data_IF_093291502199
#
_entry.id   IF_093291502199
#
_cell.length_a   1.000
_cell.length_b   1.000
_cell.length_c   1.000
_cell.angle_alpha   90.00
_cell.angle_beta   90.00
_cell.angle_gamma   90.00
#
_symmetry.space_group_name_H-M   'P 1'
#
loop_
_entity.id
_entity.type
_entity.pdbx_description
1 polymer ?
#
# COMPACT_ATOMS: atom_id res chain seq x y z
N UNK A 1 -6.18 6.27 4.24
CA UNK A 1 -7.08 5.91 3.11
C UNK A 1 -8.79 6.60 2.41
N UNK A 2 -9.07 7.32 3.06
CA UNK A 2 -10.35 7.79 2.93
C UNK A 2 -11.81 6.85 2.41
N UNK A 3 -11.48 5.62 2.50
CA UNK A 3 -12.07 4.44 2.13
C UNK A 3 -12.68 4.19 3.47
N UNK A 4 -14.61 4.13 3.35
CA UNK A 4 -14.99 3.40 4.84
C UNK A 4 -15.07 1.80 4.91
N UNK A 5 -14.76 1.53 6.23
CA UNK A 5 -14.80 0.37 6.74
C UNK A 5 -14.86 -0.80 5.88
N UNK A 6 -14.41 -1.60 5.12
CA UNK A 6 -13.96 -2.62 4.83
C UNK A 6 -14.79 -2.32 2.96
N UNK A 7 -14.39 -1.23 2.43
CA UNK A 7 -14.96 -0.67 1.20
C UNK A 7 -13.55 -1.05 -0.01
N UNK A 8 -13.93 -1.39 -1.36
CA UNK A 8 -12.98 -0.52 -2.10
C UNK A 8 -13.66 0.67 -3.18
N UNK A 9 -12.44 1.16 -4.01
CA UNK A 9 -13.19 1.88 -4.52
C UNK A 9 -12.78 1.27 -6.46
N UNK A 10 -13.39 1.37 -7.22
CA UNK A 10 -13.50 0.73 -8.56
C UNK A 10 -13.79 2.11 -9.76
N UNK A 11 -12.87 2.23 -10.10
CA UNK A 11 -13.54 3.41 -10.98
C UNK A 11 -13.27 2.89 -12.83
N UNK A 12 -14.07 3.81 -13.10
CA UNK A 12 -13.95 3.47 -14.58
C UNK A 12 -13.76 4.24 -15.12
N UNK A 13 -12.84 4.64 -16.02
CA UNK A 13 -12.69 5.42 -17.39
C UNK A 13 -12.66 5.28 -18.50
N UNK A 14 -13.36 5.83 -19.42
CA UNK A 14 -14.07 5.87 -20.33
C UNK A 14 -12.49 6.81 -21.61
N UNK A 15 -12.07 5.75 -22.53
CA UNK A 15 -11.14 6.58 -23.13
C UNK A 15 -11.31 7.37 -24.46
N UNK A 16 -10.79 7.87 -24.86
CA UNK A 16 -11.13 8.52 -26.76
C UNK A 16 -11.44 7.86 -27.24
N UNK A 17 -11.23 6.62 -27.68
CA UNK A 17 -11.42 5.27 -28.52
C UNK A 17 -12.99 4.55 -27.81
N UNK A 18 -13.79 4.96 -26.91
CA UNK A 18 -14.55 4.63 -26.61
C UNK A 18 -14.52 3.30 -25.75
N UNK A 19 -13.33 2.56 -26.15
CA UNK A 19 -12.85 2.03 -25.01
C UNK A 19 -12.64 1.79 -23.49
N UNK A 20 -12.79 1.17 -22.42
CA UNK A 20 -12.89 1.36 -20.56
C UNK A 20 -11.60 0.71 -20.54
N UNK A 21 -11.03 1.68 -19.23
CA UNK A 21 -10.20 1.24 -18.63
C UNK A 21 -10.41 1.45 -16.90
N UNK A 22 -9.95 0.75 -16.17
CA UNK A 22 -10.24 0.91 -14.86
C UNK A 22 -9.12 0.85 -13.51
N UNK A 23 -9.59 1.20 -12.14
CA UNK A 23 -8.85 1.65 -11.62
C UNK A 23 -9.20 1.09 -10.40
N UNK A 24 -8.41 0.24 -9.51
CA UNK A 24 -9.28 -0.58 -8.25
C UNK A 24 -8.25 -0.44 -7.30
N UNK A 25 -8.51 0.03 -6.12
CA UNK A 25 -8.37 0.90 -4.99
C UNK A 25 -8.66 -0.11 -3.87
N UNK A 26 -7.77 -0.76 -3.28
CA UNK A 26 -7.67 -2.08 -2.04
C UNK A 26 -7.23 -1.49 -0.99
N UNK A 27 -7.71 -1.25 0.29
CA UNK A 27 -7.47 -0.79 1.79
C UNK A 27 -6.56 -1.53 2.20
N UNK A 28 -5.75 -1.31 3.22
CA UNK A 28 -4.80 -1.88 3.69
C UNK A 28 -6.08 -2.64 5.35
N UNK A 29 -4.96 -3.43 6.07
CA UNK A 29 -5.54 -3.90 7.46
C UNK A 29 -6.15 -3.17 7.91
N UNK A 30 -7.40 -3.27 8.59
CA UNK A 30 -8.31 -2.35 9.25
C UNK A 30 -8.42 -2.55 10.44
N UNK A 31 -7.72 -3.72 11.25
CA UNK A 31 -7.48 -4.52 12.39
C UNK A 31 -8.91 -4.87 13.15
N UNK A 32 -10.04 -4.44 12.42
CA UNK A 32 -11.64 -5.49 12.66
C UNK A 32 -11.54 -6.96 12.49
N UNK A 33 -12.23 -7.77 13.68
CA UNK A 33 -11.95 -9.15 13.56
C UNK A 33 -13.12 -9.77 12.80
N UNK A 34 -14.07 -9.27 12.57
CA UNK A 34 -15.09 -9.34 11.26
C UNK A 34 -14.45 -8.52 9.99
N UNK A 35 -13.52 -8.37 9.80
CA UNK A 35 -13.34 -7.75 8.03
C UNK A 35 -13.13 -8.61 7.49
N UNK A 36 -12.97 -8.74 5.85
CA UNK A 36 -12.63 -9.14 5.33
C UNK A 36 -10.99 -8.71 4.68
N UNK A 37 -10.83 -7.52 5.55
CA UNK A 37 -8.90 -7.31 5.66
C UNK A 37 -8.64 -7.38 6.77
N UNK A 38 -8.89 -8.27 7.95
CA UNK A 38 -8.35 -8.70 9.11
C UNK A 38 -7.18 -9.33 9.19
N UNK A 39 -6.13 -9.40 9.95
CA UNK A 39 -5.02 -10.08 10.14
C UNK A 39 -4.98 -11.79 9.80
N UNK A 40 -6.01 -12.41 10.23
CA UNK A 40 -6.29 -13.86 9.57
C UNK A 40 -6.39 -13.79 7.87
N UNK A 41 -6.77 -13.05 7.04
CA UNK A 41 -6.53 -12.88 5.70
C UNK A 41 -4.72 -12.76 5.08
N UNK A 42 -4.01 -12.21 6.08
CA UNK A 42 -2.82 -12.06 5.24
C UNK A 42 -1.93 -13.32 5.36
N UNK A 43 -2.24 -14.31 6.62
CA UNK A 43 -1.36 -15.39 6.19
C UNK A 43 -1.73 -16.34 4.98
N UNK A 44 -2.73 -16.18 4.66
CA UNK A 44 -3.47 -16.97 3.70
C UNK A 44 -3.19 -16.04 1.85
N UNK A 45 -2.81 -14.79 1.99
CA UNK A 45 -2.73 -14.50 0.96
C UNK A 45 -0.92 -14.11 0.73
N UNK A 46 -0.20 -14.51 2.07
CA UNK A 46 1.20 -15.07 1.79
C UNK A 46 1.83 -16.37 1.89
N UNK A 47 0.85 -16.80 1.19
CA UNK A 47 1.01 -18.15 1.00
C UNK A 47 1.36 -18.51 -0.52
N UNK A 48 2.68 -19.59 -0.69
CA UNK A 48 2.93 -19.23 -2.45
C UNK A 48 1.73 -20.90 -2.61
N UNK A 49 0.91 -21.26 -2.27
CA UNK A 49 0.24 -22.28 -2.89
C UNK A 49 -1.23 -20.56 -3.14
N UNK A 50 -1.15 -21.11 -4.69
CA UNK A 50 -2.38 -20.40 -5.14
C UNK A 50 -3.88 -20.42 -4.90
N UNK A 51 -4.00 -22.23 -4.63
CA UNK A 51 -5.57 -22.06 -3.98
C UNK A 51 -5.64 -21.42 -2.72
N UNK A 52 -5.00 -21.15 -1.78
CA UNK A 52 -4.62 -20.88 -0.74
C UNK A 52 -5.42 -19.09 -0.89
N UNK A 53 -4.14 -18.66 -1.44
CA UNK A 53 -4.58 -16.79 -1.91
C UNK A 53 -5.81 -17.36 -2.49
N UNK A 54 -6.47 -17.80 -2.89
CA UNK A 54 -7.49 -17.82 -4.13
C UNK A 54 -8.78 -17.77 -2.98
N UNK A 55 -8.45 -18.66 -1.63
CA UNK A 55 -9.42 -18.77 -0.47
C UNK A 55 -9.41 -17.41 0.47
N UNK A 56 -8.30 -16.35 0.29
CA UNK A 56 -9.03 -15.63 1.03
C UNK A 56 -9.88 -14.32 0.72
N UNK A 57 -10.87 -14.12 1.80
CA UNK A 57 -11.66 -13.45 1.72
C UNK A 57 -11.35 -12.19 1.36
N UNK A 58 -10.62 -11.41 0.97
CA UNK A 58 -10.34 -10.07 0.66
C UNK A 58 -10.14 -10.21 -0.82
N UNK A 59 -9.39 -11.42 -1.21
CA UNK A 59 -9.26 -11.31 -2.43
C UNK A 59 -10.22 -11.85 -3.86
N UNK A 60 -11.18 -12.43 -3.01
CA UNK A 60 -12.86 -13.44 -3.52
C UNK A 60 -13.30 -11.64 -3.43
N UNK A 61 -13.39 -10.96 -2.39
CA UNK A 61 -14.35 -10.11 -2.06
C UNK A 61 -13.80 -8.95 -3.18
N UNK A 62 -12.55 -8.47 -3.88
CA UNK A 62 -12.17 -7.47 -4.78
C UNK A 62 -12.74 -7.91 -5.81
N UNK A 63 -12.33 -9.53 -6.31
CA UNK A 63 -12.36 -10.17 -7.60
C UNK A 63 -14.37 -10.40 -7.84
N UNK A 64 -14.85 -10.29 -6.70
CA UNK A 64 -16.45 -10.51 -7.06
C UNK A 64 -17.11 -9.10 -7.19
N UNK A 65 -16.32 -7.79 -6.72
CA UNK A 65 -17.04 -6.38 -6.52
C UNK A 65 -16.19 -6.08 -8.07
N UNK A 66 -15.29 -6.17 -9.06
CA UNK A 66 -14.95 -6.27 -10.17
C UNK A 66 -15.86 -7.06 -10.89
N UNK A 67 -16.49 -7.91 -11.16
CA UNK A 67 -17.24 -8.45 -11.65
C UNK A 67 -18.58 -8.10 -11.63
N UNK A 68 -19.08 -7.52 -10.67
CA UNK A 68 -20.16 -6.75 -10.25
C UNK A 68 -20.29 -5.11 -10.78
N UNK A 69 -18.89 -4.79 -10.84
CA UNK A 69 -18.52 -3.48 -11.80
C UNK A 69 -18.87 -3.58 -13.65
N UNK A 70 -18.58 -4.84 -13.83
CA UNK A 70 -18.82 -5.38 -14.76
C UNK A 70 -16.91 -5.07 -16.17
N UNK A 71 -16.46 -5.24 -15.38
CA UNK A 71 -15.11 -5.36 -16.06
C UNK A 71 -14.81 -6.45 -16.43
N UNK A 72 -15.00 -6.11 -18.16
CA UNK A 72 -14.24 -7.12 -19.02
C UNK A 72 -13.28 -7.68 -19.05
N UNK A 73 -13.23 -9.13 -19.68
CA UNK A 73 -11.91 -9.76 -19.41
C UNK A 73 -10.42 -9.15 -20.37
N UNK A 74 -11.03 -8.34 -21.39
CA UNK A 74 -10.06 -7.83 -22.25
C UNK A 74 -10.01 -6.20 -21.67
N UNK A 75 -10.53 -5.54 -21.06
CA UNK A 75 -10.46 -4.70 -20.30
C UNK A 75 -9.39 -4.31 -19.52
N UNK A 76 -8.10 -3.06 -19.78
CA UNK A 76 -7.34 -3.03 -18.88
C UNK A 76 -7.47 -2.19 -17.32
N UNK A 77 -7.04 -2.98 -16.59
CA UNK A 77 -7.14 -2.77 -15.33
C UNK A 77 -5.86 -2.19 -14.52
N UNK A 78 -5.95 -1.32 -13.33
CA UNK A 78 -4.79 -0.88 -12.89
C UNK A 78 -5.45 -1.40 -11.55
N UNK A 79 -4.55 -2.15 -10.44
CA UNK A 79 -4.60 -2.44 -8.88
C UNK A 79 -4.07 -1.30 -8.28
N UNK A 80 -4.45 -0.82 -7.07
CA UNK A 80 -3.16 0.09 -6.14
C UNK A 80 -3.76 -0.69 -4.54
N UNK A 81 -2.88 -0.90 -4.04
CA UNK A 81 -3.23 -1.64 -2.55
C UNK A 81 -1.88 -0.90 -1.54
N UNK A 82 -2.41 -0.80 -0.55
CA UNK A 82 -1.20 -0.48 0.66
C UNK A 82 -1.60 -1.62 1.68
N UNK A 83 -0.36 -2.11 2.19
CA UNK A 83 -0.29 -3.32 3.02
C UNK A 83 -0.98 -4.37 2.51
N UNK A 84 -1.74 -4.96 3.33
CA UNK A 84 -2.90 -5.79 3.04
C UNK A 84 -3.40 -5.68 1.79
N UNK A 85 -4.08 -4.59 1.32
CA UNK A 85 -4.27 -4.41 -0.05
C UNK A 85 -3.32 -4.81 -1.41
N UNK A 86 -2.14 -4.31 -0.86
CA UNK A 86 -1.31 -4.34 -1.88
C UNK A 86 -0.80 -5.87 -1.80
N UNK A 87 -0.64 -7.10 -1.19
CA UNK A 87 -0.91 -8.05 -1.00
C UNK A 87 -2.44 -9.00 -1.78
N UNK A 88 -3.43 -8.46 -1.67
CA UNK A 88 -4.42 -8.69 -2.22
C UNK A 88 -4.51 -7.92 -4.25
N UNK A 89 -4.12 -7.21 -4.13
CA UNK A 89 -3.92 -6.71 -5.82
C UNK A 89 -2.69 -8.12 -6.70
N UNK A 90 -1.91 -8.13 -5.66
CA UNK A 90 -0.64 -9.08 -5.99
C UNK A 90 -1.29 -10.60 -6.63
N UNK A 91 -2.32 -11.08 -5.82
CA UNK A 91 -2.54 -12.00 -5.51
C UNK A 91 -3.92 -12.05 -6.86
N UNK A 92 -4.53 -11.01 -7.01
CA UNK A 92 -5.38 -11.13 -8.64
C UNK A 92 -4.35 -10.47 -9.53
N UNK A 93 -3.26 -10.31 -9.65
CA UNK A 93 -2.64 -10.34 -11.12
C UNK A 93 -1.93 -11.09 -11.14
N UNK A 94 -1.76 -12.57 -10.23
CA UNK A 94 -1.09 -13.88 -10.83
C UNK A 94 -2.07 -14.86 -10.64
N UNK A 95 -3.11 -14.78 -9.75
CA UNK A 95 -4.20 -15.76 -9.51
C UNK A 95 -5.16 -15.69 -10.66
N UNK A 96 -5.77 -14.46 -11.24
CA UNK A 96 -7.01 -14.09 -12.01
C UNK A 96 -6.31 -13.81 -12.96
N UNK A 97 -5.08 -13.84 -13.30
CA UNK A 97 -4.79 -13.56 -14.91
C UNK A 97 -5.72 -14.39 -15.98
N UNK A 98 -6.08 -14.93 -15.51
CA UNK A 98 -7.21 -15.38 -17.09
C UNK A 98 -8.31 -14.89 -17.25
N UNK A 99 -9.07 -14.40 -15.68
CA UNK A 99 -9.92 -13.64 -15.92
C UNK A 99 -10.07 -12.28 -16.22
N UNK A 100 -9.11 -11.59 -16.11
CA UNK A 100 -8.68 -10.42 -15.95
C UNK A 100 -7.35 -9.46 -16.69
N UNK A 101 -7.15 -8.59 -17.55
CA UNK A 101 -6.26 -7.83 -18.01
C UNK A 101 -5.54 -6.87 -17.33
N UNK A 102 -5.20 -7.44 -16.13
CA UNK A 102 -4.42 -6.46 -15.13
C UNK A 102 -2.95 -5.98 -15.74
N UNK A 103 -2.58 -4.83 -16.05
CA UNK A 103 -1.63 -4.17 -16.55
C UNK A 103 -0.64 -3.30 -15.74
N UNK A 104 -0.78 -3.20 -14.57
CA UNK A 104 -0.44 -2.31 -13.69
C UNK A 104 -1.44 -2.69 -12.40
N UNK A 105 0.02 -3.12 -11.69
CA UNK A 105 -0.11 -3.64 -9.70
C UNK A 105 0.94 -2.54 -9.08
N UNK A 106 -0.03 -1.34 -8.16
CA UNK A 106 0.94 -0.51 -7.82
C UNK A 106 0.44 -1.26 -6.27
N UNK A 107 1.74 -1.32 -5.18
CA UNK A 107 1.92 -1.54 -3.87
C UNK A 107 1.92 -0.69 -2.94
N UNK A 108 1.87 -0.40 -2.09
CA UNK A 108 2.65 0.16 -1.01
C UNK A 108 3.19 -0.31 0.34
N UNK A 109 4.18 -0.85 0.81
CA UNK A 109 4.27 -1.40 2.01
C UNK A 109 3.81 -2.88 1.94
N UNK A 110 3.93 -3.63 1.25
CA UNK A 110 3.52 -5.32 1.29
C UNK A 110 4.22 -5.87 0.94
N UNK A 111 4.49 -7.32 1.31
CA UNK A 111 5.22 -8.02 1.19
C UNK A 111 4.34 -9.54 0.03
N UNK A 112 4.82 -8.62 -1.10
CA UNK A 112 4.57 -8.98 -2.33
C UNK A 112 5.51 -10.21 -3.75
N UNK A 113 6.98 -10.27 -2.71
CA UNK A 113 7.92 -10.55 -3.73
C UNK A 113 7.72 -12.09 -4.05
N UNK A 114 6.71 -12.41 -3.52
CA UNK A 114 6.83 -13.94 -3.69
C UNK A 114 5.36 -14.84 -4.55
N UNK A 115 5.13 -13.57 -5.27
CA UNK A 115 3.85 -13.73 -6.31
C UNK A 115 4.33 -13.87 -7.61
N UNK A 116 3.59 -15.36 -8.03
CA UNK A 116 4.08 -15.14 -9.64
C UNK A 116 3.16 -14.70 -10.81
N UNK A 117 3.07 -12.98 -10.49
CA UNK A 117 2.52 -12.02 -11.46
C UNK A 117 2.99 -11.98 -12.98
N UNK A 118 2.40 -12.34 -13.91
CA UNK A 118 3.04 -12.38 -14.92
C UNK A 118 3.73 -10.96 -15.75
N UNK A 119 4.80 -11.53 -16.58
CA UNK A 119 5.32 -11.02 -17.12
C UNK A 119 4.56 -9.69 -17.76
N UNK A 120 3.57 -9.55 -18.47
CA UNK A 120 2.86 -8.38 -19.35
C UNK A 120 1.81 -7.72 -18.36
N UNK A 121 2.07 -7.72 -17.13
CA UNK A 121 2.23 -6.98 -15.77
C UNK A 121 2.94 -6.07 -15.21
N UNK A 122 2.87 -4.63 -15.28
CA UNK A 122 3.50 -3.82 -14.89
C UNK A 122 3.61 -3.93 -13.28
N UNK A 123 4.36 -3.96 -12.24
CA UNK A 123 4.79 -3.53 -11.02
C UNK A 123 5.26 -2.73 -10.54
N UNK A 124 4.85 -1.56 -9.63
CA UNK A 124 5.08 -0.85 -8.71
C UNK A 124 5.42 -0.59 -7.38
N UNK A 125 6.63 -1.50 -6.51
CA UNK A 125 6.58 -1.46 -5.41
C UNK A 125 7.07 -0.56 -4.47
N UNK A 126 6.33 0.53 -3.87
CA UNK A 126 6.98 1.33 -2.67
C UNK A 126 7.08 1.20 -1.76
N UNK A 127 8.29 0.81 -1.03
CA UNK A 127 8.43 0.28 0.29
C UNK A 127 9.62 1.67 1.14
N UNK A 128 9.73 1.75 2.41
CA UNK A 128 10.33 2.46 3.32
C UNK A 128 11.23 1.55 4.01
N UNK A 129 12.56 1.59 3.86
CA UNK A 129 13.36 1.23 4.13
C UNK A 129 13.45 0.72 5.73
N UNK A 130 13.23 1.33 6.95
CA UNK A 130 13.05 1.19 8.10
C UNK A 130 11.66 0.17 8.63
N UNK A 131 10.95 0.05 7.67
CA UNK A 131 9.81 -0.67 7.14
C UNK A 131 9.44 -2.25 7.23
N UNK A 132 9.08 -2.71 8.15
CA UNK A 132 8.75 -4.55 8.69
C UNK A 132 8.31 -5.36 7.98
N UNK A 133 6.96 -4.49 7.56
CA UNK A 133 5.67 -5.22 6.79
C UNK A 133 6.05 -5.81 5.29
N UNK A 134 6.63 -5.15 4.42
CA UNK A 134 7.40 -5.33 3.48
C UNK A 134 7.76 -6.38 3.10
N UNK A 135 8.81 -6.80 4.17
CA UNK A 135 9.81 -8.04 4.64
C UNK A 135 9.02 -9.27 4.77
N UNK A 136 8.17 -9.48 5.43
CA UNK A 136 7.46 -9.88 5.78
C UNK A 136 7.15 -11.54 5.52
N UNK A 137 7.37 -11.32 3.91
CA UNK A 137 7.23 -12.76 3.03
C UNK A 137 8.89 -12.98 2.78
N UNK A 138 9.64 -12.68 3.13
CA UNK A 138 11.12 -13.22 3.50
C UNK A 138 12.19 -13.09 2.12
N UNK A 139 11.13 -12.54 1.49
CA UNK A 139 12.01 -12.33 0.14
C UNK A 139 12.18 -10.92 -0.73
N UNK A 140 13.16 -10.50 -1.66
CA UNK A 140 13.37 -9.66 -2.02
C UNK A 140 12.53 -9.15 -3.33
N UNK A 141 12.15 -7.87 -3.44
CA UNK A 141 11.30 -7.92 -4.89
C UNK A 141 12.03 -8.05 -5.66
N UNK A 142 11.36 -8.97 -6.98
CA UNK A 142 12.08 -9.71 -8.32
C UNK A 142 12.69 -8.58 -9.21
N UNK A 143 13.91 -8.63 -9.68
CA UNK A 143 14.51 -7.88 -10.23
C UNK A 143 14.45 -8.38 -12.17
N UNK A 144 13.16 -7.69 -12.19
CA UNK A 144 12.69 -7.70 -13.91
C UNK A 144 12.78 -6.54 -14.16
N UNK A 145 12.21 -6.65 -15.73
CA UNK A 145 11.91 -5.41 -16.55
C UNK A 145 10.79 -4.51 -16.14
N UNK A 146 9.32 -6.02 -15.70
CA UNK A 146 8.35 -5.50 -14.88
C UNK A 146 8.11 -5.02 -14.40
N UNK A 147 9.61 -4.87 -13.28
CA UNK A 147 9.20 -4.71 -11.64
C UNK A 147 9.83 -3.57 -11.16
N UNK A 148 9.46 -2.07 -10.75
CA UNK A 148 10.02 -1.05 -10.46
C UNK A 148 9.77 -1.19 -8.77
N UNK A 149 11.03 -1.52 -8.04
CA UNK A 149 11.01 -1.02 -6.50
C UNK A 149 11.53 0.30 -6.37
N UNK A 150 10.11 1.14 -5.94
CA UNK A 150 10.65 2.47 -5.41
C UNK A 150 10.97 2.42 -3.70
N UNK A 151 12.14 2.92 -3.37
CA UNK A 151 12.81 3.00 -1.89
C UNK A 151 12.53 4.40 -1.54
N UNK A 152 12.10 4.44 -0.31
CA UNK A 152 12.18 5.62 0.39
C UNK A 152 12.40 5.41 1.96
N UNK A 153 13.13 6.86 2.48
CA UNK A 153 13.50 6.80 3.72
C UNK A 153 13.43 7.55 4.57
N UNK A 154 12.27 7.26 5.61
CA UNK A 154 12.25 8.39 6.29
C UNK A 154 13.21 8.57 7.54
N UNK A 155 13.23 9.80 7.77
CA UNK A 155 14.39 10.39 8.35
C UNK A 155 13.81 10.70 10.10
N UNK A 156 14.28 9.92 11.32
CA UNK A 156 13.62 10.29 12.56
C UNK A 156 13.87 11.99 12.46
N UNK A 157 12.52 12.17 12.55
CA UNK A 157 12.19 13.37 13.79
C UNK A 157 13.38 13.89 14.47
N UNK A 158 14.15 15.01 14.09
CA UNK A 158 14.96 15.46 15.49
C UNK A 158 13.88 16.04 16.72
N UNK A 159 14.82 15.21 17.92
CA UNK A 159 13.69 14.63 19.20
C UNK A 159 13.41 16.42 19.32
N UNK A 160 12.15 16.74 19.35
CA UNK A 160 10.93 17.45 20.29
C UNK A 160 12.01 18.17 21.33
N UNK A 161 12.45 19.00 21.43
CA UNK A 161 12.40 19.78 22.40
C UNK A 161 11.43 19.93 23.40
N UNK A 162 11.60 19.67 24.50
CA UNK A 162 10.67 19.61 25.68
C UNK A 162 10.36 21.01 25.95
N UNK A 163 9.18 21.41 26.26
CA UNK A 163 9.08 22.56 26.99
C UNK A 163 9.15 22.82 28.23
N UNK A 164 9.45 24.15 28.64
CA UNK A 164 10.32 24.61 29.21
C UNK A 164 9.40 25.14 30.65
N UNK A 165 8.76 24.97 31.83
CA UNK A 165 8.04 25.49 32.28
C UNK A 165 8.78 26.24 33.25
N UNK A 166 8.78 27.73 33.46
CA UNK A 166 9.50 28.43 34.38
C UNK A 166 9.25 29.12 35.73
N UNK A 167 9.79 28.90 36.48
CA UNK A 167 9.66 29.36 38.20
C UNK A 167 8.34 30.51 38.44
N UNK A 168 7.95 31.17 37.31
CA UNK A 168 7.18 32.30 37.11
C UNK A 168 5.96 31.73 36.82
N UNK A 169 5.82 30.69 36.23
CA UNK A 169 4.35 29.94 35.85
C UNK A 169 4.29 29.96 34.14
N UNK A 170 5.33 31.34 34.00
CA UNK A 170 5.47 30.76 32.64
C UNK A 170 5.72 29.82 31.78
N UNK A 171 5.44 29.19 30.25
CA UNK A 171 6.01 28.30 29.03
C UNK A 171 6.56 28.75 28.25
N UNK A 172 7.46 28.53 27.55
CA UNK A 172 8.32 28.22 26.80
C UNK A 172 7.94 27.07 26.10
N UNK A 173 7.13 26.66 24.66
CA UNK A 173 7.22 25.82 24.44
C UNK A 173 8.24 24.94 23.29
N UNK A 174 8.72 23.87 23.69
CA UNK A 174 9.53 23.79 22.87
C UNK A 174 9.48 23.66 21.09
N UNK A 175 10.36 23.61 20.47
CA UNK A 175 10.69 23.08 18.87
C UNK A 175 10.12 22.69 18.69
N UNK A 176 8.88 22.29 17.66
CA UNK A 176 8.76 21.18 17.28
C UNK A 176 8.83 20.95 15.73
N UNK A 177 10.41 20.23 15.45
CA UNK A 177 10.93 20.25 14.07
C UNK A 177 9.75 20.05 12.69
N UNK A 178 9.97 20.51 11.73
CA UNK A 178 9.31 20.37 10.97
C UNK A 178 10.20 19.79 9.98
N UNK A 179 10.14 18.77 9.72
CA UNK A 179 10.60 18.17 8.46
C UNK A 179 9.75 17.71 6.93
N UNK A 180 10.92 18.45 6.23
CA UNK A 180 9.69 18.82 4.83
C UNK A 180 9.39 17.29 3.92
N UNK A 181 9.59 16.30 4.49
CA UNK A 181 8.58 15.16 4.07
C UNK A 181 7.93 14.68 5.20
N UNK A 182 6.87 15.46 6.23
CA UNK A 182 5.81 14.70 6.67
C UNK A 182 5.01 16.21 6.80
N UNK A 183 3.93 15.64 6.21
CA UNK A 183 2.80 16.65 5.69
C UNK A 183 2.09 16.52 7.46
N UNK A 184 2.61 15.89 8.22
CA UNK A 184 2.50 15.59 9.49
C UNK A 184 3.28 16.46 10.31
N UNK A 185 3.13 17.30 11.29
CA UNK A 185 3.43 17.61 12.29
C UNK A 185 3.95 16.37 13.00
N UNK A 186 5.53 15.98 13.21
CA UNK A 186 5.40 14.82 13.92
C UNK A 186 5.46 15.19 15.28
N UNK A 187 4.23 15.57 15.84
CA UNK A 187 4.14 15.17 17.34
C UNK A 187 4.52 13.74 17.65
N UNK A 188 5.94 13.17 18.45
CA UNK A 188 5.80 12.15 18.46
C UNK A 188 4.07 11.82 19.24
N UNK A 189 3.25 10.53 18.77
CA UNK A 189 2.71 10.09 19.36
C UNK A 189 2.79 9.69 20.69
N UNK A 190 2.21 10.50 21.90
CA UNK A 190 3.05 10.03 23.02
C UNK A 190 2.76 8.32 23.14
N UNK A 191 3.90 7.60 23.47
CA UNK A 191 3.91 6.21 23.45
C UNK A 191 4.44 5.01 22.73
N UNK A 192 4.40 6.17 21.28
CA UNK A 192 4.92 5.67 20.16
C UNK A 192 6.33 5.27 20.09
N UNK A 193 7.41 4.55 20.50
CA UNK A 193 8.30 4.32 20.69
C UNK A 193 9.05 3.77 19.09
N UNK A 194 8.48 3.45 18.33
CA UNK A 194 8.34 2.31 17.12
C UNK A 194 8.44 3.12 15.70
N UNK A 195 9.68 3.68 15.36
CA UNK A 195 9.87 4.42 14.17
C UNK A 195 9.18 3.64 12.99
N UNK A 196 9.23 2.30 13.27
CA UNK A 196 9.08 1.81 12.30
C UNK A 196 7.81 1.08 11.98
N UNK A 197 6.83 1.48 13.10
CA UNK A 197 4.89 1.51 12.57
C UNK A 197 5.05 2.88 12.05
N UNK A 198 5.51 4.33 12.53
CA UNK A 198 5.18 4.83 11.60
C UNK A 198 5.77 5.12 9.74
N UNK A 199 6.35 4.40 9.76
CA UNK A 199 6.94 4.17 8.33
C UNK A 199 6.48 3.39 7.58
N UNK A 200 5.64 2.15 8.15
CA UNK A 200 4.39 1.64 7.43
C UNK A 200 3.38 2.73 6.99
N UNK A 201 3.25 3.94 7.12
CA UNK A 201 2.06 4.80 7.46
C UNK A 201 2.28 5.17 5.54
N UNK A 202 0.99 5.15 5.17
CA UNK A 202 0.75 5.26 3.50
C UNK A 202 1.25 6.52 2.83
N UNK A 203 1.49 7.94 3.92
CA UNK A 203 1.55 8.77 3.40
C UNK A 203 3.25 9.01 3.36
N UNK A 204 4.13 8.26 3.90
CA UNK A 204 5.52 8.26 3.55
C UNK A 204 5.72 7.12 2.41
N UNK A 205 4.84 6.53 2.18
CA UNK A 205 4.86 5.80 0.60
C UNK A 205 4.44 6.82 -0.64
N UNK A 206 3.24 7.21 -0.46
CA UNK A 206 2.66 8.35 -1.28
C UNK A 206 3.94 9.15 -1.34
N UNK A 207 4.55 9.92 -0.25
CA UNK A 207 5.62 10.78 -0.33
C UNK A 207 7.25 10.24 -1.05
N UNK A 208 7.01 8.96 -0.93
CA UNK A 208 8.39 8.34 -1.75
C UNK A 208 8.29 7.95 -3.05
N UNK A 209 7.18 7.53 -3.38
CA UNK A 209 6.32 7.51 -4.75
C UNK A 209 6.47 8.70 -5.54
N UNK A 210 6.10 10.10 -4.69
CA UNK A 210 5.83 11.10 -5.32
C UNK A 210 7.44 11.77 -5.78
N UNK A 211 8.75 11.78 -4.87
CA UNK A 211 9.40 11.99 -5.26
C UNK A 211 10.70 11.68 -6.03
N UNK A 212 10.12 9.97 -6.69
CA UNK A 212 10.57 9.43 -7.27
C UNK A 212 10.10 9.70 -8.64
N UNK A 213 8.52 10.33 -8.32
CA UNK A 213 8.28 10.34 -9.93
C UNK A 213 8.88 12.07 -10.17
N UNK A 214 8.97 12.72 -9.70
CA UNK A 214 9.44 14.27 -9.58
C UNK A 214 10.92 14.22 -10.20
N UNK A 215 11.86 13.53 -9.85
CA UNK A 215 13.31 13.27 -10.05
C UNK A 215 13.52 12.67 -11.66
N UNK A 216 12.05 12.01 -11.96
CA UNK A 216 12.15 11.48 -13.36
C UNK A 216 11.67 12.18 -14.53
N UNK A 217 11.52 13.08 -14.26
CA UNK A 217 10.58 14.48 -14.90
C UNK A 217 11.53 15.18 -15.78
#
# INVERSE_FOLDING_TARGET
>A
SGLEYGTIAIQRYERSDGTNSWLVTIPGTDGQPDSPFGWAQNVELMSADQERRRKADSARMVAEAMRQAGIGKDEPVALIGHSQGGIVAATLASDWAEEYTIEHVVTAGSPVANHPIPQRTWVTSVEIDDELVAALDGAANPVTDNWLTVQGHVSPAPAATPSTVHSDGSCTPGATPITGLTPYDAAPVAGSTNGRELSHWIKYHQAAYQNATDLGS
#
